data_IF_315178816832
#
_entry.id   IF_315178816832
#
_cell.length_a   1.000
_cell.length_b   1.000
_cell.length_c   1.000
_cell.angle_alpha   90.00
_cell.angle_beta   90.00
_cell.angle_gamma   90.00
#
_symmetry.space_group_name_H-M   'P 1'
#
loop_
_entity.id
_entity.type
_entity.pdbx_description
1 polymer ?
#
# COMPACT_ATOMS: atom_id res chain seq x y z
N UNK A 1 0.31 1.94 13.39
CA UNK A 1 1.34 1.79 12.62
C UNK A 1 1.23 0.58 11.96
N UNK A 2 1.45 0.40 10.52
CA UNK A 2 1.58 -0.90 10.05
C UNK A 2 2.84 -1.60 9.58
N UNK A 3 3.59 -2.60 10.33
CA UNK A 3 4.76 -2.86 10.16
C UNK A 3 4.74 -3.55 8.57
N UNK A 4 5.42 -3.83 7.88
CA UNK A 4 5.66 -4.50 6.30
C UNK A 4 5.74 -5.57 6.98
N UNK A 5 5.24 -6.50 6.50
CA UNK A 5 4.88 -7.92 6.09
C UNK A 5 5.98 -8.61 5.89
N UNK A 6 6.66 -8.02 4.84
CA UNK A 6 8.33 -8.79 4.37
C UNK A 6 9.33 -8.00 5.09
N UNK A 7 9.63 -6.64 5.31
CA UNK A 7 11.15 -6.53 5.77
C UNK A 7 11.00 -6.08 7.86
N UNK A 8 9.96 -6.07 7.90
CA UNK A 8 9.04 -5.82 9.33
C UNK A 8 9.63 -3.60 9.41
N UNK A 9 9.85 -3.33 8.41
CA UNK A 9 10.38 -1.91 8.50
C UNK A 9 8.60 -1.18 8.59
N UNK A 10 8.36 0.08 9.06
CA UNK A 10 7.78 0.58 9.58
C UNK A 10 6.65 1.18 8.23
N UNK A 11 5.91 1.12 7.82
CA UNK A 11 5.46 1.73 6.75
C UNK A 11 4.58 2.52 6.97
N UNK A 12 4.56 3.88 6.67
CA UNK A 12 3.68 5.18 6.13
C UNK A 12 2.60 5.25 5.47
N UNK A 13 1.66 6.14 6.31
CA UNK A 13 0.41 5.91 5.36
C UNK A 13 0.31 6.93 4.17
N UNK A 14 -0.13 6.22 2.89
CA UNK A 14 -0.26 7.44 1.93
C UNK A 14 -1.75 7.49 1.52
N UNK A 15 -2.04 8.67 1.69
CA UNK A 15 -3.47 9.18 1.10
C UNK A 15 -3.12 8.42 -0.95
N UNK A 16 -3.94 7.72 -0.78
CA UNK A 16 -4.29 6.94 -2.13
C UNK A 16 -4.93 8.20 -3.71
N UNK A 17 -4.28 8.16 -4.27
CA UNK A 17 -5.01 9.29 -5.15
C UNK A 17 -6.31 9.27 -5.58
N UNK A 18 -7.08 10.36 -5.24
CA UNK A 18 -8.47 11.00 -5.38
C UNK A 18 -8.97 10.18 -6.19
N UNK A 19 -8.33 9.41 -7.19
CA UNK A 19 -9.20 9.02 -8.56
C UNK A 19 -10.22 8.38 -8.45
N UNK A 20 -9.86 7.13 -7.22
CA UNK A 20 -10.72 5.92 -7.10
C UNK A 20 -11.73 5.80 -5.64
N UNK A 21 -13.33 6.56 -6.11
CA UNK A 21 -14.15 6.24 -5.20
C UNK A 21 -14.64 4.78 -5.04
N UNK A 22 -14.56 4.49 -4.08
CA UNK A 22 -13.95 5.39 -2.40
C UNK A 22 -12.87 5.28 -2.59
N UNK A 23 -12.35 6.43 -1.45
CA UNK A 23 -10.66 7.06 -1.46
C UNK A 23 -9.72 5.69 -0.94
N UNK A 24 -9.39 4.96 -1.56
CA UNK A 24 -8.71 3.83 -1.04
C UNK A 24 -7.22 4.29 -0.40
N UNK A 25 -7.04 4.13 0.70
CA UNK A 25 -5.79 3.94 2.03
C UNK A 25 -4.99 3.54 1.91
N UNK A 26 -3.92 3.00 1.14
CA UNK A 26 -2.52 2.56 1.25
C UNK A 26 -1.49 2.80 2.33
N UNK A 27 -0.55 1.63 2.90
CA UNK A 27 0.31 2.09 3.63
C UNK A 27 1.47 1.93 2.62
N UNK A 28 2.34 2.58 2.27
CA UNK A 28 3.78 2.21 2.03
C UNK A 28 4.58 1.70 2.48
N UNK A 29 5.60 0.51 2.25
CA UNK A 29 6.99 0.71 2.55
C UNK A 29 8.10 1.52 2.11
N UNK A 30 8.48 2.32 2.63
CA UNK A 30 9.92 2.79 2.23
C UNK A 30 11.11 2.07 1.52
N UNK A 31 11.54 1.00 2.35
CA UNK A 31 12.29 -0.31 1.73
C UNK A 31 12.17 -1.17 0.90
N UNK A 32 10.85 -1.52 1.21
CA UNK A 32 10.63 -2.64 0.26
C UNK A 32 9.71 -2.37 -0.53
N UNK A 33 8.97 -1.21 -0.79
CA UNK A 33 7.98 -0.30 -1.91
C UNK A 33 6.73 -1.05 -1.66
N UNK A 34 6.31 -2.09 -1.26
CA UNK A 34 4.88 -2.85 -1.01
C UNK A 34 3.65 -2.00 -0.47
N UNK A 35 3.00 -2.16 -1.25
CA UNK A 35 1.71 -1.38 -1.00
C UNK A 35 0.82 -2.34 -0.24
N UNK A 36 -0.36 -1.81 0.96
CA UNK A 36 -1.16 -2.34 1.42
C UNK A 36 -2.47 -1.76 1.55
N UNK A 37 -3.37 -2.17 0.99
CA UNK A 37 -4.59 -1.65 0.94
C UNK A 37 -5.42 -1.93 2.01
N UNK A 38 -5.82 -1.20 2.42
CA UNK A 38 -7.08 -1.01 3.31
C UNK A 38 -8.32 -1.20 3.23
N UNK A 39 -9.35 -1.36 2.95
CA UNK A 39 -10.80 -1.38 2.72
C UNK A 39 -11.49 -1.03 3.99
N UNK A 40 -12.58 -0.30 3.54
CA UNK A 40 -13.35 -0.05 4.76
C UNK A 40 -14.41 -1.19 5.43
N UNK A 41 -14.34 -1.99 4.23
CA UNK A 41 -15.06 -3.95 4.76
C UNK A 41 -13.79 -4.51 5.40
N UNK A 42 -12.73 -3.82 5.96
CA UNK A 42 -11.65 -4.76 6.44
C UNK A 42 -10.57 -5.80 5.41
N UNK A 43 -11.12 -5.61 3.85
CA UNK A 43 -10.46 -6.33 2.96
C UNK A 43 -8.86 -5.46 3.20
N UNK A 44 -7.66 -6.39 3.06
CA UNK A 44 -6.71 -5.96 3.03
C UNK A 44 -5.78 -6.45 1.68
N UNK A 45 -5.70 -5.61 1.21
CA UNK A 45 -5.36 -6.48 -0.49
C UNK A 45 -3.47 -6.04 -0.37
N UNK A 46 -2.57 -6.56 -0.37
CA UNK A 46 -1.15 -6.64 -0.37
C UNK A 46 -0.77 -6.35 -1.94
N UNK A 47 -0.34 -5.55 -2.56
CA UNK A 47 0.10 -5.07 -3.91
C UNK A 47 1.78 -5.20 -3.89
N UNK A 48 2.51 -6.06 -4.08
CA UNK A 48 3.84 -5.89 -4.18
C UNK A 48 3.84 -5.03 -5.35
N UNK A 49 5.19 -4.23 -5.74
CA UNK A 49 5.01 -3.32 -6.03
C UNK A 49 5.87 -4.15 -7.46
N UNK A 50 5.03 -4.88 -8.44
CA UNK A 50 5.59 -5.36 -9.42
C UNK A 50 5.51 -4.21 -10.45
N UNK A 51 7.00 -3.50 -10.20
CA UNK A 51 7.42 -2.43 -11.38
C UNK A 51 6.86 -3.06 -13.08
N UNK A 52 5.78 -2.96 -13.19
CA UNK A 52 5.42 -2.86 -14.98
C UNK A 52 6.47 -1.89 -15.19
N UNK A 53 7.06 -2.63 -16.01
CA UNK A 53 8.67 -1.37 -16.73
C UNK A 53 7.75 -0.74 -17.35
N UNK A 54 7.95 0.33 -17.82
CA UNK A 54 7.46 1.44 -18.26
C UNK A 54 7.46 0.74 -19.51
N UNK A 55 7.40 0.51 -20.97
CA UNK A 55 7.55 0.46 -22.34
C UNK A 55 7.02 1.42 -23.04
#
# INVERSE_FOLDING_TARGET
>A
MMNCPSCGAIMVWLNGSVLHDPPTKFYQCRQCGIKVTKFADGAEEVEPVEQKPAQ
#
